data_IF_964860080910
#
_entry.id   IF_964860080910
#
_cell.length_a   1.000
_cell.length_b   1.000
_cell.length_c   1.000
_cell.angle_alpha   90.00
_cell.angle_beta   90.00
_cell.angle_gamma   90.00
#
_symmetry.space_group_name_H-M   'P 1'
#
loop_
_entity.id
_entity.type
_entity.pdbx_description
1 polymer ?
#
# COMPACT_ATOMS: atom_id res chain seq x y z
N UNK A 1 -14.12 -6.74 18.03
CA UNK A 1 -13.74 -8.00 17.39
C UNK A 1 -15.41 -8.44 16.85
N UNK A 2 -15.55 -9.43 15.83
CA UNK A 2 -16.53 -9.67 15.59
C UNK A 2 -16.28 -11.35 15.84
N UNK A 3 -17.92 -12.12 16.69
CA UNK A 3 -17.96 -13.33 16.75
C UNK A 3 -18.80 -14.02 15.75
N UNK A 4 -18.49 -15.02 15.34
CA UNK A 4 -19.75 -15.55 14.41
C UNK A 4 -20.24 -17.22 14.75
N UNK A 5 -21.55 -17.33 15.10
CA UNK A 5 -21.99 -18.59 15.62
C UNK A 5 -22.63 -19.53 14.24
N UNK A 6 -22.02 -20.73 14.36
CA UNK A 6 -22.20 -21.88 13.18
C UNK A 6 -23.50 -22.27 12.96
N UNK A 7 -24.62 -21.74 13.96
CA UNK A 7 -25.66 -22.45 14.16
C UNK A 7 -26.39 -21.10 13.95
N UNK A 8 -26.06 -19.61 13.62
CA UNK A 8 -26.76 -18.57 13.01
C UNK A 8 -27.14 -18.56 12.07
N UNK A 9 -28.58 -18.45 11.48
CA UNK A 9 -29.30 -18.87 10.00
C UNK A 9 -28.48 -17.97 8.80
N UNK A 10 -28.10 -17.17 8.98
CA UNK A 10 -26.64 -16.20 8.66
C UNK A 10 -25.79 -16.36 8.71
N UNK A 11 -25.07 -17.75 9.36
CA UNK A 11 -23.67 -17.75 9.36
C UNK A 11 -22.82 -18.10 8.27
N UNK A 12 -23.22 -18.60 7.03
CA UNK A 12 -22.49 -18.85 5.60
C UNK A 12 -22.73 -17.55 5.13
N UNK A 13 -23.27 -16.88 4.95
CA UNK A 13 -23.45 -15.53 4.72
C UNK A 13 -22.41 -14.86 5.02
N UNK A 14 -22.24 -14.53 6.09
CA UNK A 14 -21.62 -14.00 7.26
C UNK A 14 -20.14 -14.16 7.01
N UNK A 15 -19.57 -15.61 6.96
CA UNK A 15 -18.53 -15.94 7.13
C UNK A 15 -17.79 -15.98 5.37
N UNK A 16 -18.73 -16.23 4.26
CA UNK A 16 -18.18 -15.98 2.65
C UNK A 16 -17.85 -14.32 2.56
N UNK A 17 -18.70 -13.44 3.30
CA UNK A 17 -18.41 -12.29 2.93
C UNK A 17 -17.02 -11.88 4.19
N UNK A 18 -16.46 -12.51 5.52
CA UNK A 18 -15.79 -12.09 6.10
C UNK A 18 -14.07 -13.10 4.85
N UNK A 19 -14.52 -14.13 4.59
CA UNK A 19 -13.15 -14.71 4.08
C UNK A 19 -12.58 -14.09 2.70
N UNK A 20 -13.77 -13.55 2.04
CA UNK A 20 -13.99 -12.66 0.67
C UNK A 20 -13.49 -11.19 1.16
N UNK A 21 -13.48 -10.29 2.49
CA UNK A 21 -13.13 -8.76 2.04
C UNK A 21 -11.97 -8.57 2.18
N UNK A 22 -10.97 -9.09 1.34
CA UNK A 22 -9.94 -8.71 1.40
C UNK A 22 -9.97 -8.51 -0.64
N UNK A 23 -10.96 -9.18 -0.84
CA UNK A 23 -11.54 -9.09 -2.80
C UNK A 23 -11.71 -7.72 -3.29
N UNK A 24 -12.68 -7.37 -2.11
CA UNK A 24 -13.37 -5.80 -1.90
C UNK A 24 -12.03 -4.77 -1.98
N UNK A 25 -11.60 -4.90 -0.82
CA UNK A 25 -9.99 -3.96 -0.26
C UNK A 25 -9.05 -3.94 -2.01
N UNK A 26 -8.84 -5.02 -2.19
CA UNK A 26 -7.79 -4.98 -3.37
C UNK A 26 -8.68 -4.36 -4.43
N UNK A 27 -10.19 -4.24 -4.74
CA UNK A 27 -10.73 -3.51 -5.96
C UNK A 27 -10.53 -2.18 -5.48
N UNK A 28 -10.81 -1.37 -4.52
CA UNK A 28 -10.61 -0.14 -4.20
C UNK A 28 -9.48 0.23 -4.24
N UNK A 29 -7.75 -0.69 -4.12
CA UNK A 29 -6.60 -0.21 -3.78
C UNK A 29 -5.69 0.04 -5.24
N UNK A 30 -6.23 -0.68 -5.98
CA UNK A 30 -5.87 -0.69 -7.73
C UNK A 30 -5.46 0.44 -8.07
N UNK A 31 -6.90 1.15 -8.38
CA UNK A 31 -6.44 2.24 -9.28
C UNK A 31 -5.62 3.38 -8.75
N UNK A 32 -5.38 2.85 -6.91
CA UNK A 32 -4.22 4.61 -6.78
C UNK A 32 -3.01 3.86 -6.80
N UNK A 33 -2.66 2.42 -7.27
CA UNK A 33 -1.49 1.93 -7.39
C UNK A 33 -0.49 1.94 -8.51
N UNK A 34 -1.86 1.97 -9.26
CA UNK A 34 -1.63 1.76 -11.08
C UNK A 34 -1.82 3.30 -10.87
N UNK A 35 -1.95 4.48 -10.53
CA UNK A 35 -1.85 5.84 -10.84
C UNK A 35 -0.63 6.24 -10.76
N UNK A 36 0.27 5.50 -9.20
CA UNK A 36 1.32 5.91 -8.72
C UNK A 36 2.57 5.00 -9.73
N UNK A 37 2.14 4.42 -10.27
CA UNK A 37 2.97 3.63 -11.29
C UNK A 37 3.26 4.52 -12.08
N UNK A 38 2.00 4.73 -13.27
CA UNK A 38 1.94 5.96 -14.45
C UNK A 38 2.44 6.71 -14.22
N UNK A 39 2.02 7.72 -12.88
CA UNK A 39 2.88 8.66 -12.47
C UNK A 39 4.68 9.10 -12.45
N UNK A 40 4.99 8.05 -12.11
CA UNK A 40 6.52 7.20 -11.82
C UNK A 40 7.11 7.18 -13.12
N UNK A 41 6.55 6.56 -14.02
CA UNK A 41 6.87 6.38 -15.50
C UNK A 41 6.44 7.45 -16.23
N UNK A 42 5.95 8.29 -16.04
CA UNK A 42 5.87 9.43 -16.56
C UNK A 42 6.81 10.94 -16.35
N UNK A 43 7.00 10.84 -14.63
CA UNK A 43 7.28 12.02 -14.57
C UNK A 43 8.84 11.62 -13.32
N UNK A 44 9.38 10.29 -13.80
CA UNK A 44 10.42 9.65 -13.25
C UNK A 44 10.89 10.06 -11.63
N UNK A 45 12.15 10.68 -11.22
CA UNK A 45 12.55 10.69 -9.92
C UNK A 45 11.49 11.83 -9.19
N UNK A 46 11.29 13.09 -10.23
CA UNK A 46 10.00 13.79 -9.45
C UNK A 46 8.62 13.29 -8.99
N UNK A 47 8.00 12.33 -9.48
CA UNK A 47 7.30 12.10 -8.73
C UNK A 47 7.82 10.45 -7.58
N UNK A 48 8.60 10.31 -7.96
CA UNK A 48 9.71 9.51 -6.87
C UNK A 48 9.39 10.45 -5.44
N UNK A 49 9.98 11.32 -5.45
CA UNK A 49 10.31 12.06 -4.35
C UNK A 49 9.35 12.70 -3.83
N UNK A 50 7.83 13.13 -4.82
CA UNK A 50 6.63 13.12 -4.16
C UNK A 50 6.34 12.23 -3.60
N UNK A 51 5.89 11.20 -3.93
CA UNK A 51 5.44 9.92 -3.51
C UNK A 51 6.23 9.55 -1.83
N UNK A 52 7.36 9.32 -1.56
CA UNK A 52 8.59 9.57 -0.90
C UNK A 52 7.98 11.06 0.00
N UNK A 53 7.26 11.83 0.18
CA UNK A 53 7.36 13.10 0.93
C UNK A 53 5.62 12.60 1.80
N UNK A 54 4.99 12.40 0.79
CA UNK A 54 3.68 12.21 0.85
C UNK A 54 3.50 10.46 1.66
N UNK A 55 3.78 9.88 1.87
CA UNK A 55 3.44 8.62 2.38
C UNK A 55 4.12 8.20 3.44
N UNK A 56 5.80 8.42 3.24
CA UNK A 56 7.11 8.29 4.20
C UNK A 56 7.35 9.28 5.00
N UNK A 57 6.55 10.85 4.80
CA UNK A 57 7.01 12.08 5.63
C UNK A 57 8.67 12.49 5.33
N UNK A 58 9.19 12.07 4.24
CA UNK A 58 10.98 12.35 4.46
C UNK A 58 10.58 13.08 3.21
N UNK A 59 11.66 14.08 3.39
CA UNK A 59 11.39 15.36 2.41
C UNK A 59 13.06 15.50 1.44
N UNK A 60 12.95 14.40 0.19
CA UNK A 60 14.29 13.74 -0.77
C UNK A 60 14.17 15.37 -1.41
N UNK A 61 15.62 15.71 -1.09
CA UNK A 61 16.03 16.92 -1.97
C UNK A 61 17.00 16.49 -3.12
N UNK A 62 17.45 15.23 -2.97
CA UNK A 62 18.65 14.40 -3.82
C UNK A 62 18.22 13.32 -4.15
N UNK A 63 18.60 12.25 -5.24
CA UNK A 63 18.86 10.68 -4.99
C UNK A 63 19.41 9.99 -4.08
N UNK A 64 20.60 10.76 -3.47
CA UNK A 64 21.71 10.38 -2.48
C UNK A 64 21.18 10.01 -0.95
N UNK A 65 19.69 10.98 -0.63
CA UNK A 65 18.95 11.49 0.41
C UNK A 65 18.23 9.75 0.33
N UNK A 66 17.56 9.10 -0.70
CA UNK A 66 17.40 7.83 -0.21
C UNK A 66 18.51 6.48 -1.17
N UNK A 67 19.70 6.70 -0.77
CA UNK A 67 20.70 6.01 -1.11
C UNK A 67 21.11 5.83 0.12
N UNK A 68 21.42 3.92 0.71
CA UNK A 68 22.37 3.74 1.38
C UNK A 68 23.26 3.17 1.28
N UNK A 69 24.72 3.70 1.60
CA UNK A 69 25.48 2.89 1.22
C UNK A 69 26.16 2.16 2.13
N UNK A 70 27.05 0.95 0.92
CA UNK A 70 27.66 -0.07 2.08
C UNK A 70 28.17 0.35 3.24
N UNK A 71 28.97 1.25 3.67
CA UNK A 71 29.67 1.32 4.74
C UNK A 71 28.79 2.03 5.41
N UNK A 72 27.31 2.81 5.40
CA UNK A 72 26.12 3.09 6.23
C UNK A 72 25.29 1.99 7.13
N UNK A 73 25.89 0.75 6.34
CA UNK A 73 25.35 -0.74 6.78
C UNK A 73 25.95 -1.31 7.43
N UNK A 74 27.45 -0.88 8.02
CA UNK A 74 28.29 -1.59 8.94
C UNK A 74 28.48 -0.97 10.65
N UNK A 75 27.23 0.01 10.77
CA UNK A 75 26.94 0.31 11.64
C UNK A 75 26.91 -0.61 13.02
#
# INVERSE_FOLDING_TARGET
>A
MKFLHSSDADFESKFSQLVRRSDNDMSAVMPVVTGIIDEIRKDGDSALFAQISKFDKFNVTSKNDIIIDVKEMEA
#
